data_IF_844714220721
#
_entry.id   IF_844714220721
#
_cell.length_a   1.000
_cell.length_b   1.000
_cell.length_c   1.000
_cell.angle_alpha   90.00
_cell.angle_beta   90.00
_cell.angle_gamma   90.00
#
_symmetry.space_group_name_H-M   'P 1'
#
loop_
_entity.id
_entity.type
_entity.pdbx_description
1 polymer ?
#
# COMPACT_ATOMS: atom_id res chain seq x y z
N UNK A 1 -15.25 -72.16 -4.87
CA UNK A 1 -14.10 -71.50 -3.44
C UNK A 1 -14.12 -70.17 -4.34
N UNK A 2 -14.95 -68.95 -3.81
CA UNK A 2 -14.62 -67.78 -4.19
C UNK A 2 -13.98 -66.79 -3.04
N UNK A 3 -12.81 -66.79 -3.29
CA UNK A 3 -11.98 -65.65 -2.44
C UNK A 3 -12.18 -64.46 -2.19
N UNK A 4 -13.07 -64.11 -1.37
CA UNK A 4 -13.46 -62.94 -1.12
C UNK A 4 -11.81 -62.55 -0.44
N UNK A 5 -12.38 -61.06 -1.28
CA UNK A 5 -10.85 -60.10 -0.95
C UNK A 5 -10.82 -58.86 -0.49
N UNK A 6 -10.75 -59.04 1.21
CA UNK A 6 -10.91 -57.12 1.36
C UNK A 6 -9.92 -56.38 0.99
N UNK A 7 -10.96 -55.25 0.31
CA UNK A 7 -10.52 -53.75 0.05
C UNK A 7 -10.15 -52.79 1.65
N UNK A 8 -8.76 -52.82 1.67
CA UNK A 8 -8.57 -52.37 3.07
C UNK A 8 -8.61 -50.84 2.23
N UNK A 9 -9.26 -50.00 2.62
CA UNK A 9 -9.85 -48.87 2.50
C UNK A 9 -8.45 -47.94 3.01
N UNK A 10 -7.84 -47.26 2.02
CA UNK A 10 -7.06 -46.87 2.91
C UNK A 10 -7.43 -45.42 4.04
N UNK A 11 -7.30 -45.18 4.86
CA UNK A 11 -7.89 -44.08 5.96
C UNK A 11 -6.85 -42.82 5.38
N UNK A 12 -7.02 -41.72 4.56
CA UNK A 12 -6.35 -40.48 4.82
C UNK A 12 -6.06 -40.06 5.77
N UNK A 13 -4.63 -39.96 6.68
CA UNK A 13 -4.50 -39.17 7.50
C UNK A 13 -4.96 -37.53 7.50
N UNK A 14 -5.58 -37.18 8.84
CA UNK A 14 -6.53 -35.50 8.79
C UNK A 14 -5.25 -35.33 9.02
N UNK A 15 -5.17 -34.47 8.32
CA UNK A 15 -3.58 -33.28 8.35
C UNK A 15 -4.34 -32.42 9.66
N UNK A 16 -4.54 -32.38 11.23
CA UNK A 16 -4.71 -31.12 11.75
C UNK A 16 -3.04 -30.60 11.96
N UNK A 17 -3.51 -29.56 11.36
CA UNK A 17 -1.98 -28.33 10.79
C UNK A 17 -2.29 -27.43 12.39
N UNK A 18 -1.27 -28.48 12.94
CA UNK A 18 -0.75 -28.13 14.56
C UNK A 18 -0.11 -26.34 13.90
N UNK A 19 0.11 -25.25 14.58
CA UNK A 19 0.85 -24.50 14.65
C UNK A 19 2.13 -24.36 14.59
N UNK A 20 3.08 -24.45 13.52
CA UNK A 20 4.46 -24.64 13.45
C UNK A 20 5.07 -24.07 14.12
N UNK A 21 6.30 -24.42 14.84
CA UNK A 21 7.01 -23.42 16.13
C UNK A 21 8.13 -22.39 14.99
N UNK A 22 7.80 -21.15 15.36
CA UNK A 22 8.63 -20.24 14.53
C UNK A 22 10.53 -20.95 14.37
N UNK A 23 11.06 -20.99 13.20
CA UNK A 23 12.56 -20.81 13.15
C UNK A 23 13.43 -20.48 13.57
N UNK A 24 14.20 -20.71 14.70
CA UNK A 24 15.32 -19.69 15.24
C UNK A 24 15.50 -18.67 14.12
N UNK A 25 16.11 -17.44 14.54
CA UNK A 25 16.86 -16.70 14.26
C UNK A 25 18.40 -16.91 14.00
N UNK A 26 18.58 -16.53 12.40
CA UNK A 26 20.22 -16.75 12.20
C UNK A 26 19.91 -15.63 10.94
N UNK A 27 21.58 -15.50 10.68
CA UNK A 27 21.53 -14.61 9.48
C UNK A 27 21.17 -15.01 7.95
N UNK A 28 21.00 -16.53 7.69
CA UNK A 28 20.99 -17.22 6.51
C UNK A 28 19.46 -17.26 6.50
N UNK A 29 18.44 -17.68 7.58
CA UNK A 29 17.01 -17.60 8.00
C UNK A 29 16.43 -15.94 7.50
N UNK A 30 17.21 -15.10 8.14
CA UNK A 30 16.48 -13.89 8.00
C UNK A 30 17.01 -13.37 6.50
N UNK A 31 17.92 -13.51 5.74
CA UNK A 31 18.46 -13.26 4.39
C UNK A 31 17.55 -14.17 3.40
N UNK A 32 17.21 -15.49 3.62
CA UNK A 32 16.50 -15.95 2.94
C UNK A 32 14.82 -15.64 3.24
N UNK A 33 14.19 -15.38 4.46
CA UNK A 33 13.21 -14.88 4.82
C UNK A 33 13.24 -13.38 4.39
N UNK A 34 13.99 -12.63 3.94
CA UNK A 34 14.02 -11.30 3.94
C UNK A 34 13.90 -11.62 1.68
N UNK A 35 14.73 -12.07 1.47
CA UNK A 35 14.23 -12.16 -0.28
C UNK A 35 13.04 -12.58 -0.61
N UNK A 36 12.76 -14.16 0.15
CA UNK A 36 11.28 -14.55 -0.40
C UNK A 36 10.56 -12.93 -0.06
N UNK A 37 10.72 -11.83 0.91
CA UNK A 37 9.45 -10.89 1.17
C UNK A 37 9.46 -10.13 -0.39
N UNK A 38 10.97 -9.64 -0.05
CA UNK A 38 10.76 -8.56 -1.41
C UNK A 38 10.16 -8.95 -2.70
N UNK A 39 10.89 -10.49 -3.14
CA UNK A 39 9.91 -11.08 -3.86
C UNK A 39 8.49 -11.15 -4.51
N UNK A 40 7.94 -10.72 -3.36
CA UNK A 40 6.66 -10.61 -3.58
C UNK A 40 6.29 -9.32 -3.00
N UNK A 41 6.46 -8.33 -2.38
CA UNK A 41 5.92 -7.14 -2.00
C UNK A 41 7.04 -5.95 -2.23
N UNK A 42 6.67 -4.80 -3.25
CA UNK A 42 7.23 -3.60 -3.00
C UNK A 42 7.18 -3.19 -1.61
N UNK A 43 8.31 -2.84 -0.88
CA UNK A 43 8.31 -2.28 0.78
C UNK A 43 8.91 -1.12 0.62
N UNK A 44 8.74 -0.67 1.61
CA UNK A 44 9.64 1.07 2.09
C UNK A 44 10.91 0.12 3.12
N UNK A 45 12.12 0.84 3.59
CA UNK A 45 13.03 -0.09 4.49
C UNK A 45 12.41 -0.02 6.01
N UNK A 46 11.73 0.88 6.48
CA UNK A 46 10.54 0.89 7.25
C UNK A 46 9.90 -0.45 7.51
N UNK A 47 9.22 -0.57 6.58
CA UNK A 47 8.17 -1.67 6.41
C UNK A 47 8.97 -3.25 6.42
N UNK A 48 10.14 -3.18 5.69
CA UNK A 48 10.71 -4.53 5.68
C UNK A 48 11.27 -4.67 7.08
N UNK A 49 11.99 -3.64 7.38
CA UNK A 49 12.00 -3.70 9.18
C UNK A 49 11.10 -4.73 10.10
N UNK A 50 10.38 -3.82 10.00
CA UNK A 50 9.37 -4.09 10.82
C UNK A 50 8.38 -5.49 10.75
N UNK A 51 8.47 -5.70 9.60
CA UNK A 51 8.18 -7.26 9.08
C UNK A 51 9.20 -8.43 10.09
N UNK A 52 10.29 -8.21 9.84
CA UNK A 52 11.88 -9.09 10.54
C UNK A 52 11.43 -8.67 11.13
N UNK A 53 11.46 -7.55 12.03
CA UNK A 53 11.72 -7.61 13.58
C UNK A 53 10.39 -8.53 13.98
N UNK A 54 9.14 -8.18 13.30
CA UNK A 54 7.63 -9.30 14.10
C UNK A 54 8.21 -10.76 13.84
N UNK A 55 8.77 -11.37 12.94
CA UNK A 55 9.69 -12.31 12.23
C UNK A 55 10.49 -13.01 14.09
N UNK A 56 11.20 -11.76 14.17
CA UNK A 56 12.41 -12.15 15.83
C UNK A 56 11.57 -11.99 16.85
N UNK A 57 10.19 -11.44 17.36
CA UNK A 57 9.92 -11.14 18.26
C UNK A 57 9.23 -12.50 18.67
N UNK A 58 8.45 -13.08 17.39
CA UNK A 58 7.96 -14.23 17.77
C UNK A 58 8.61 -15.55 18.08
N UNK A 59 9.66 -15.73 17.76
CA UNK A 59 11.07 -16.56 17.43
C UNK A 59 11.10 -16.57 18.86
N UNK A 60 11.58 -15.65 19.87
CA UNK A 60 12.41 -15.50 20.64
C UNK A 60 11.09 -15.89 21.48
N UNK A 61 9.97 -15.19 21.40
CA UNK A 61 9.14 -15.93 21.99
C UNK A 61 8.98 -17.59 22.18
N UNK A 62 9.22 -17.94 21.04
CA UNK A 62 9.20 -19.94 21.16
C UNK A 62 10.51 -20.30 21.65
N UNK A 63 11.84 -19.26 21.58
CA UNK A 63 12.98 -19.78 21.58
C UNK A 63 13.84 -18.90 22.69
N UNK A 64 13.40 -18.86 24.09
CA UNK A 64 13.45 -18.22 25.41
C UNK A 64 15.45 -18.16 25.47
N UNK A 65 16.23 -18.75 24.66
CA UNK A 65 17.65 -19.06 24.52
C UNK A 65 17.99 -17.91 23.66
N UNK A 66 17.12 -17.42 22.81
CA UNK A 66 17.48 -16.55 22.04
C UNK A 66 17.03 -14.73 22.69
N UNK A 67 19.12 -14.48 22.30
CA UNK A 67 18.74 -12.64 22.50
C UNK A 67 18.54 -11.91 21.44
N UNK A 68 16.65 -11.32 22.13
CA UNK A 68 16.08 -10.03 21.13
C UNK A 68 17.06 -9.09 20.56
N UNK A 69 18.23 -8.38 21.46
CA UNK A 69 18.31 -7.45 20.56
C UNK A 69 19.92 -7.64 19.76
N UNK A 70 20.35 -9.06 20.28
CA UNK A 70 21.32 -9.69 19.18
C UNK A 70 20.41 -10.05 17.85
N UNK A 71 19.76 -10.37 17.96
CA UNK A 71 18.55 -10.59 16.84
C UNK A 71 18.07 -9.83 15.93
N UNK A 72 17.94 -8.52 17.14
CA UNK A 72 17.80 -7.59 16.15
C UNK A 72 18.68 -6.52 15.20
N UNK A 73 20.02 -6.90 15.96
CA UNK A 73 21.36 -6.33 15.00
C UNK A 73 21.29 -7.45 14.02
N UNK A 74 21.10 -8.31 13.68
CA UNK A 74 21.25 -8.84 12.04
C UNK A 74 20.00 -8.71 11.49
N UNK A 75 19.09 -8.37 11.89
CA UNK A 75 18.22 -7.21 11.16
C UNK A 75 18.62 -6.19 10.53
N UNK A 76 19.19 -5.38 11.48
CA UNK A 76 19.84 -4.19 10.92
C UNK A 76 21.01 -4.13 10.15
N UNK A 77 21.81 -5.26 10.18
CA UNK A 77 22.89 -5.65 9.35
C UNK A 77 22.90 -6.10 7.66
N UNK A 78 21.63 -7.08 7.83
CA UNK A 78 20.09 -7.46 7.00
C UNK A 78 19.82 -6.16 5.66
N UNK A 79 19.25 -5.45 6.65
CA UNK A 79 18.98 -3.87 5.76
C UNK A 79 19.88 -3.23 5.15
N UNK A 80 20.80 -2.87 5.98
CA UNK A 80 21.64 -2.58 5.16
C UNK A 80 22.41 -3.39 3.99
N UNK A 81 22.72 -4.17 4.01
CA UNK A 81 22.77 -4.95 2.84
C UNK A 81 22.08 -5.34 1.92
N UNK A 82 21.00 -5.59 1.87
CA UNK A 82 19.74 -5.04 1.25
C UNK A 82 19.78 -3.56 0.21
N UNK A 83 19.91 -2.54 1.36
CA UNK A 83 19.83 -1.12 1.11
C UNK A 83 21.11 -1.40 -0.32
N UNK A 84 22.32 -1.71 0.38
CA UNK A 84 23.57 -1.95 -0.85
C UNK A 84 23.50 -2.69 -2.15
N UNK A 85 22.67 -3.04 -1.73
CA UNK A 85 22.42 -4.47 -2.88
C UNK A 85 20.99 -3.37 -4.25
N UNK A 86 20.54 -2.68 -3.33
CA UNK A 86 19.37 -1.82 -4.30
C UNK A 86 17.80 -2.30 -4.17
N UNK A 87 17.77 -3.70 -3.27
CA UNK A 87 16.61 -4.63 -2.98
C UNK A 87 16.13 -3.48 -2.22
N UNK A 88 16.32 -3.03 -1.55
CA UNK A 88 15.90 -1.77 -0.94
C UNK A 88 16.58 -0.74 -1.18
N UNK A 89 15.10 0.41 -1.75
CA UNK A 89 15.45 1.47 -2.00
C UNK A 89 13.98 2.45 -1.99
N UNK A 90 14.14 3.39 -0.85
CA UNK A 90 13.02 4.03 -0.54
C UNK A 90 12.23 5.20 -1.70
N UNK A 91 13.88 5.80 -2.53
CA UNK A 91 12.94 6.65 -3.20
C UNK A 91 12.23 6.09 -4.26
N UNK A 92 13.03 5.13 -4.58
CA UNK A 92 12.10 4.04 -5.76
C UNK A 92 10.80 3.63 -5.46
N UNK A 93 11.08 3.00 -4.46
CA UNK A 93 9.71 2.96 -4.06
C UNK A 93 8.50 4.04 -3.83
N UNK A 94 9.01 5.17 -2.96
CA UNK A 94 8.07 6.27 -2.79
C UNK A 94 7.52 7.05 -4.17
N UNK A 95 8.37 6.96 -5.42
CA UNK A 95 8.48 7.59 -6.85
C UNK A 95 6.75 6.36 -7.14
N UNK A 96 7.14 5.00 -7.53
CA UNK A 96 6.42 4.09 -7.79
C UNK A 96 5.23 3.83 -7.21
N UNK A 97 4.97 4.73 -5.76
CA UNK A 97 3.68 4.40 -4.73
C UNK A 97 2.89 5.93 -5.47
N UNK A 98 3.60 6.79 -5.26
CA UNK A 98 3.38 7.78 -5.54
C UNK A 98 2.43 8.01 -6.89
N UNK A 99 3.02 8.01 -7.72
CA UNK A 99 2.76 7.57 -9.10
C UNK A 99 1.34 6.61 -9.38
N UNK A 100 1.36 5.36 -8.60
CA UNK A 100 -0.20 4.33 -8.22
C UNK A 100 -1.08 5.40 -7.71
N UNK A 101 -0.86 6.26 -6.93
CA UNK A 101 -2.17 6.81 -5.53
C UNK A 101 -2.49 8.09 -6.57
N UNK A 102 -1.59 8.82 -7.41
CA UNK A 102 -2.21 9.80 -7.97
C UNK A 102 -3.25 9.64 -9.42
N UNK A 103 -2.70 8.42 -9.83
CA UNK A 103 -3.75 7.98 -11.13
C UNK A 103 -4.94 7.27 -10.40
N UNK A 104 -4.87 6.84 -9.19
CA UNK A 104 -5.65 6.33 -8.53
C UNK A 104 -6.72 7.41 -7.94
N UNK A 105 -6.79 8.67 -8.14
CA UNK A 105 -6.88 10.15 -7.48
C UNK A 105 -7.44 10.12 -6.26
N UNK A 106 -5.99 10.11 -5.59
CA UNK A 106 -6.13 10.55 -4.09
C UNK A 106 -4.93 12.28 -4.15
N UNK A 107 -5.44 12.46 -3.51
CA UNK A 107 -5.02 13.70 -2.73
C UNK A 107 -3.43 14.28 -2.02
N UNK A 108 -2.90 14.89 -2.45
CA UNK A 108 -1.66 15.73 -2.06
C UNK A 108 -1.67 14.73 -0.21
N UNK A 109 -2.88 15.37 0.33
CA UNK A 109 -3.16 15.03 2.05
C UNK A 109 -3.24 13.59 2.20
N UNK A 110 -3.76 12.73 1.24
CA UNK A 110 -3.68 11.65 1.85
C UNK A 110 -2.54 10.46 1.00
N UNK A 111 -2.07 11.73 0.13
CA UNK A 111 -0.50 10.68 -0.41
C UNK A 111 0.19 10.43 0.62
N UNK A 112 0.26 11.92 1.68
CA UNK A 112 1.44 12.10 2.16
C UNK A 112 1.23 11.22 3.50
N UNK A 113 -0.46 11.09 4.14
CA UNK A 113 -0.40 10.82 5.29
C UNK A 113 -0.32 9.15 5.31
N UNK A 114 -0.44 8.65 3.69
CA UNK A 114 -0.35 7.06 3.74
C UNK A 114 1.34 6.56 3.27
N UNK A 115 2.24 7.29 2.97
CA UNK A 115 3.32 7.57 2.62
C UNK A 115 3.83 7.65 4.44
N UNK A 116 3.76 8.30 5.65
CA UNK A 116 3.77 8.54 6.46
C UNK A 116 3.94 7.12 7.46
N UNK A 117 2.66 6.46 7.01
CA UNK A 117 2.12 5.20 7.70
C UNK A 117 3.18 4.15 7.27
N UNK A 118 4.01 4.09 6.01
CA UNK A 118 4.95 3.46 5.09
C UNK A 118 6.30 4.05 5.99
N UNK A 119 6.22 4.70 6.94
CA UNK A 119 7.47 5.36 7.32
C UNK A 119 8.64 6.28 6.52
N UNK A 120 7.76 6.78 5.38
CA UNK A 120 8.30 7.86 4.19
C UNK A 120 8.56 9.12 4.83
N UNK A 121 9.32 9.85 5.14
CA UNK A 121 9.26 11.57 5.37
C UNK A 121 8.56 12.12 4.59
N UNK A 122 7.78 13.19 4.98
CA UNK A 122 6.70 14.24 4.72
C UNK A 122 7.73 15.24 3.43
N UNK A 123 8.53 15.09 3.80
CA UNK A 123 9.71 16.08 2.59
C UNK A 123 10.28 14.80 0.96
N UNK A 124 10.12 13.93 1.62
CA UNK A 124 10.33 12.73 -0.01
C UNK A 124 9.58 12.60 -0.07
N UNK A 125 7.96 12.26 0.46
CA UNK A 125 7.04 12.14 0.02
C UNK A 125 5.87 13.09 -0.95
N UNK A 126 6.57 14.62 -0.59
CA UNK A 126 6.05 15.91 -1.36
C UNK A 126 7.06 16.32 -2.83
N UNK A 127 8.08 15.51 -2.61
CA UNK A 127 9.23 16.08 -3.43
C UNK A 127 8.96 14.79 -4.41
N UNK A 128 8.70 13.82 -4.56
CA UNK A 128 8.27 12.55 -5.14
C UNK A 128 6.72 13.17 -5.81
N UNK A 129 5.74 13.57 -4.90
CA UNK A 129 4.53 14.18 -5.67
C UNK A 129 4.92 15.40 -6.56
N UNK A 130 5.86 16.06 -6.24
CA UNK A 130 5.59 17.44 -7.08
C UNK A 130 6.63 16.53 -8.39
N UNK A 131 7.60 16.27 -8.31
CA UNK A 131 8.21 15.14 -9.86
C UNK A 131 6.98 14.79 -10.68
N UNK A 132 6.39 13.85 -9.62
CA UNK A 132 5.36 13.37 -10.69
C UNK A 132 4.31 13.99 -11.20
N UNK A 133 3.42 15.19 -10.53
CA UNK A 133 2.53 16.10 -10.97
C UNK A 133 3.04 17.02 -11.95
N UNK A 134 4.64 17.56 -11.90
CA UNK A 134 5.07 18.30 -13.00
C UNK A 134 5.31 17.55 -14.27
N UNK A 135 5.84 16.26 -14.25
CA UNK A 135 6.20 15.28 -15.34
C UNK A 135 4.50 14.86 -16.11
N UNK A 136 3.74 14.74 -15.48
CA UNK A 136 2.07 14.70 -16.07
C UNK A 136 1.24 15.85 -16.34
N UNK A 137 1.96 17.06 -16.39
CA UNK A 137 1.58 18.63 -16.40
C UNK A 137 2.74 18.78 -18.05
N UNK A 138 3.69 17.89 -18.20
CA UNK A 138 4.26 18.77 -19.66
C UNK A 138 3.30 18.17 -20.57
N UNK A 139 2.95 19.54 -21.51
CA UNK A 139 2.05 19.27 -22.91
C UNK A 139 1.14 20.39 -22.34
N UNK A 140 0.57 21.18 -21.23
CA UNK A 140 -0.72 21.51 -20.92
C UNK A 140 -0.34 22.84 -19.24
N UNK A 141 -0.01 23.85 -19.59
CA UNK A 141 0.97 24.96 -18.52
C UNK A 141 -0.35 24.91 -17.51
N UNK A 142 -1.31 24.14 -17.45
CA UNK A 142 -2.25 24.80 -16.81
C UNK A 142 -3.36 23.43 -15.76
N UNK A 143 -2.68 22.43 -16.01
CA UNK A 143 -3.14 21.44 -14.99
C UNK A 143 -2.97 20.96 -14.09
N UNK A 144 -3.93 21.62 -12.81
CA UNK A 144 -4.22 21.43 -11.68
C UNK A 144 -4.09 19.75 -11.64
N UNK A 145 -2.96 19.19 -10.95
CA UNK A 145 -2.99 18.01 -10.38
C UNK A 145 -3.82 17.39 -9.36
N UNK A 146 -4.00 18.48 -8.70
CA UNK A 146 -5.12 18.44 -7.22
C UNK A 146 -6.54 18.22 -7.76
N UNK A 147 -6.57 19.12 -8.67
CA UNK A 147 -8.24 19.28 -9.17
C UNK A 147 -8.34 17.85 -10.38
N UNK A 148 -7.16 17.70 -10.87
CA UNK A 148 -7.34 16.29 -11.69
C UNK A 148 -7.29 15.22 -11.05
N UNK A 149 -6.37 14.81 -9.75
CA UNK A 149 -6.93 13.90 -8.45
C UNK A 149 -8.13 14.08 -7.94
N UNK A 150 -9.07 15.08 -7.77
CA UNK A 150 -10.52 14.95 -6.99
C UNK A 150 -11.50 14.70 -8.52
N UNK A 151 -11.00 14.92 -9.63
CA UNK A 151 -12.18 14.55 -10.88
C UNK A 151 -12.24 12.94 -11.10
N UNK A 152 -11.20 12.72 -10.67
CA UNK A 152 -10.82 10.84 -10.91
C UNK A 152 -11.34 10.17 -9.71
N UNK A 153 -11.26 10.55 -8.17
CA UNK A 153 -11.79 10.77 -7.30
C UNK A 153 -13.66 10.77 -7.10
N UNK A 154 -14.05 11.84 -7.89
CA UNK A 154 -15.10 11.70 -8.14
C UNK A 154 -15.73 10.85 -9.15
N UNK A 155 -15.29 10.83 -10.07
CA UNK A 155 -15.82 9.68 -11.43
C UNK A 155 -15.75 8.52 -10.80
N UNK A 156 -14.84 7.44 -10.33
CA UNK A 156 -14.68 6.59 -9.47
C UNK A 156 -15.80 6.41 -8.37
N UNK A 157 -16.29 7.29 -7.55
CA UNK A 157 -17.27 7.81 -6.73
C UNK A 157 -18.42 7.62 -7.10
N UNK A 158 -18.76 8.11 -8.48
CA UNK A 158 -19.93 8.39 -8.71
C UNK A 158 -20.55 9.77 -8.08
N UNK A 159 -19.72 10.46 -8.27
CA UNK A 159 -20.91 11.92 -6.90
C UNK A 159 -20.32 12.95 -7.92
N UNK A 160 -21.16 14.33 -7.54
CA UNK A 160 -21.47 15.46 -8.58
C UNK A 160 -21.62 15.11 -10.05
N UNK A 161 -20.58 15.80 -10.87
CA UNK A 161 -20.81 15.60 -12.76
C UNK A 161 -21.17 14.10 -12.81
N UNK A 162 -20.30 12.92 -12.47
CA UNK A 162 -20.19 11.56 -12.45
C UNK A 162 -21.36 10.87 -11.90
N UNK A 163 -22.31 11.34 -11.00
CA UNK A 163 -23.46 10.97 -10.41
C UNK A 163 -24.42 9.90 -11.58
N UNK A 164 -25.06 8.94 -10.67
CA UNK A 164 -26.21 8.34 -11.60
C UNK A 164 -27.41 9.81 -11.93
N UNK A 165 -27.39 9.47 -12.77
CA UNK A 165 -28.47 10.73 -13.48
C UNK A 165 -30.03 10.91 -12.71
N UNK A 166 -30.63 9.21 -12.52
CA UNK A 166 -31.59 9.25 -11.66
C UNK A 166 -31.46 9.62 -10.05
N UNK A 167 -30.54 10.08 -9.87
CA UNK A 167 -30.24 10.39 -7.98
C UNK A 167 -30.80 12.31 -8.51
N UNK A 168 -32.14 12.81 -7.79
CA UNK A 168 -31.99 13.85 -8.23
C UNK A 168 -30.57 14.62 -7.14
N UNK A 169 -30.27 15.95 -7.29
CA UNK A 169 -28.96 16.87 -7.16
C UNK A 169 -30.27 17.91 -6.20
N UNK A 170 -30.13 17.24 -4.85
CA UNK A 170 -30.55 17.98 -3.83
C UNK A 170 -28.98 18.56 -3.08
N UNK A 171 -29.33 19.64 -2.18
CA UNK A 171 -28.41 19.91 -1.04
C UNK A 171 -28.00 19.30 -0.24
N UNK A 172 -28.75 18.00 -0.45
CA UNK A 172 -28.22 17.27 0.71
C UNK A 172 -26.95 16.20 -0.18
N UNK A 173 -27.48 15.66 -1.16
CA UNK A 173 -26.58 14.73 -2.37
C UNK A 173 -25.01 15.50 -2.23
N UNK A 174 -25.46 17.27 -2.41
CA UNK A 174 -24.34 17.95 -2.90
C UNK A 174 -23.82 18.10 -1.46
N UNK A 175 -23.89 18.07 0.22
CA UNK A 175 -23.34 18.09 0.74
C UNK A 175 -22.40 16.60 1.10
N UNK A 176 -23.38 15.96 1.15
CA UNK A 176 -22.60 14.43 1.05
C UNK A 176 -21.53 14.32 0.06
N UNK A 177 -21.27 15.00 -1.19
CA UNK A 177 -20.22 14.97 -1.97
C UNK A 177 -18.95 15.71 -1.51
N UNK A 178 -19.47 16.60 -0.94
CA UNK A 178 -18.35 17.50 -0.61
C UNK A 178 -17.92 17.16 0.73
N UNK A 179 -18.22 16.33 2.07
CA UNK A 179 -18.02 15.49 3.02
C UNK A 179 -17.47 13.96 2.04
N UNK A 180 -17.64 13.93 1.08
CA UNK A 180 -16.77 12.59 0.28
C UNK A 180 -15.58 13.17 0.03
N UNK A 181 -15.58 14.22 -0.34
CA UNK A 181 -13.88 14.77 -1.07
C UNK A 181 -13.13 15.31 0.18
N UNK A 182 -13.71 16.25 1.12
CA UNK A 182 -13.58 16.38 2.21
C UNK A 182 -12.76 15.62 3.18
N UNK A 183 -13.30 14.15 2.81
CA UNK A 183 -12.67 13.12 3.88
C UNK A 183 -11.67 12.28 3.24
N UNK A 184 -11.69 12.51 1.61
CA UNK A 184 -10.30 12.25 1.05
C UNK A 184 -9.31 13.39 1.13
N UNK A 185 -9.42 14.03 1.39
CA UNK A 185 -8.18 15.47 1.86
C UNK A 185 -7.90 16.32 0.61
N UNK A 186 -8.97 16.66 -0.27
CA UNK A 186 -8.98 17.88 -0.85
C UNK A 186 -9.66 18.64 -0.62
N UNK A 187 -9.13 20.16 -0.83
CA UNK A 187 -9.58 21.65 -0.19
C UNK A 187 -11.18 21.83 -0.23
N UNK A 188 -11.63 22.79 0.03
CA UNK A 188 -12.97 22.96 0.16
C UNK A 188 -12.93 23.61 -1.57
N UNK A 189 -12.47 24.76 -1.69
CA UNK A 189 -12.36 25.24 -3.43
C UNK A 189 -11.98 23.80 -4.22
N UNK A 190 -11.18 22.93 -4.52
CA UNK A 190 -11.12 21.80 -5.33
C UNK A 190 -12.43 21.25 -5.28
N UNK A 191 -12.95 20.73 -4.39
CA UNK A 191 -14.14 20.21 -3.97
C UNK A 191 -15.28 21.14 -4.74
N UNK A 192 -15.70 22.25 -4.54
CA UNK A 192 -16.55 22.50 -5.08
C UNK A 192 -16.05 23.03 -6.27
N UNK A 193 -14.84 23.48 -7.21
CA UNK A 193 -14.70 23.53 -8.16
C UNK A 193 -14.93 22.13 -9.34
N UNK A 194 -14.44 20.67 -8.51
CA UNK A 194 -15.35 19.59 -9.21
C UNK A 194 -16.54 19.06 -9.03
N UNK A 195 -17.47 19.63 -8.31
CA UNK A 195 -19.19 19.46 -8.45
C UNK A 195 -19.42 20.58 -8.99
N UNK A 196 -19.17 21.79 -9.44
CA UNK A 196 -19.67 22.76 -10.39
C UNK A 196 -19.24 22.60 -11.80
N UNK A 197 -17.68 21.39 -12.08
CA UNK A 197 -17.83 21.07 -13.34
C UNK A 197 -18.67 20.37 -14.41
N UNK A 198 -18.80 20.88 -15.60
CA UNK A 198 -19.76 20.19 -16.54
C UNK A 198 -19.23 19.06 -17.24
N UNK A 199 -19.96 18.01 -17.22
CA UNK A 199 -19.03 16.49 -17.91
C UNK A 199 -18.94 16.43 -18.94
N UNK A 200 -19.02 17.79 -20.03
CA UNK A 200 -18.40 18.57 -21.30
C UNK A 200 -17.31 18.30 -21.79
N UNK A 201 -16.71 19.06 -19.72
CA UNK A 201 -15.08 19.44 -19.85
C UNK A 201 -14.29 18.46 -19.73
N UNK A 202 -15.08 16.88 -19.87
CA UNK A 202 -13.60 15.88 -19.77
C UNK A 202 -13.81 15.01 -20.86
N UNK A 203 -14.20 15.46 -22.32
CA UNK A 203 -13.95 14.78 -23.62
C UNK A 203 -12.32 14.97 -23.77
N UNK A 204 -11.31 14.32 -23.45
CA UNK A 204 -9.51 14.20 -23.86
C UNK A 204 -9.02 12.74 -23.77
#
# INVERSE_FOLDING_TARGET
MAQDNPQTAKVKPERRAGKRVPKKITESYLHNSGLYYLQRFAASTSRFRSVMLRKVKKSCHAHPEQDYEACAQLVEALVLKFEAAGLLNDELYTNGAVASMRRRGLSQKAVLAKMAQRGIGANNALLALQAYDAEESYGDETRDSEFQAALMFARRKKIGPFRNMSVAEDEKTQQKALSALARAGFSYDVSRRVLEAQTDDFIL
#
